data_IF_041940395551
#
_entry.id   IF_041940395551
#
_cell.length_a   1.000
_cell.length_b   1.000
_cell.length_c   1.000
_cell.angle_alpha   90.00
_cell.angle_beta   90.00
_cell.angle_gamma   90.00
#
_symmetry.space_group_name_H-M   'P 1'
#
loop_
_entity.id
_entity.type
_entity.pdbx_description
1 polymer ?
#
# COMPACT_ATOMS: atom_id res chain seq x y z
N UNK A 1 12.06 -4.16 26.74
CA UNK A 1 11.92 -2.71 26.75
C UNK A 1 10.51 -2.37 27.06
N UNK A 2 10.24 -1.41 27.53
CA UNK A 2 9.11 -0.90 27.85
C UNK A 2 8.13 -0.08 26.60
N UNK A 3 7.16 0.08 26.44
CA UNK A 3 6.04 0.81 25.86
C UNK A 3 6.46 2.28 25.72
N UNK A 4 6.92 2.62 27.07
CA UNK A 4 7.35 4.15 26.97
C UNK A 4 8.99 4.62 26.93
N UNK A 5 9.44 3.76 26.83
CA UNK A 5 11.15 3.44 25.96
C UNK A 5 11.06 3.74 24.85
N UNK A 6 9.95 3.27 24.17
CA UNK A 6 9.55 3.09 22.49
C UNK A 6 9.40 4.57 21.84
N UNK A 7 8.36 5.33 23.00
CA UNK A 7 7.28 6.94 22.39
C UNK A 7 8.63 7.35 22.86
N UNK A 8 9.42 7.88 23.61
CA UNK A 8 10.37 8.60 23.81
C UNK A 8 11.63 8.25 22.78
N UNK A 9 11.50 7.62 22.09
CA UNK A 9 13.04 7.17 21.01
C UNK A 9 12.73 7.73 19.95
N UNK A 10 10.90 8.18 19.52
CA UNK A 10 10.28 8.60 18.57
C UNK A 10 10.34 9.86 18.33
N UNK A 11 10.79 10.99 19.54
CA UNK A 11 10.89 12.69 19.43
C UNK A 11 12.76 12.29 19.13
N UNK A 12 13.47 11.45 18.83
CA UNK A 12 14.66 11.61 18.65
C UNK A 12 14.92 11.36 17.16
N UNK A 13 13.75 10.90 16.15
CA UNK A 13 14.18 10.36 14.56
C UNK A 13 14.30 11.67 14.44
N UNK A 14 15.54 12.47 13.26
CA UNK A 14 15.31 13.71 12.06
C UNK A 14 13.98 14.10 11.52
N UNK A 15 13.75 14.94 11.00
CA UNK A 15 12.69 15.09 10.46
C UNK A 15 12.58 14.58 8.99
N UNK A 16 13.94 14.68 8.43
CA UNK A 16 14.44 13.58 7.20
C UNK A 16 13.86 12.25 7.38
N UNK A 17 13.92 11.84 8.22
CA UNK A 17 13.83 10.43 8.13
C UNK A 17 12.60 9.75 8.62
N UNK A 18 11.77 10.70 9.15
CA UNK A 18 10.17 10.64 9.59
C UNK A 18 9.20 9.76 8.75
N UNK A 19 9.21 10.36 7.17
CA UNK A 19 9.02 9.59 6.01
C UNK A 19 9.45 8.76 5.67
N UNK A 20 10.09 8.32 6.06
CA UNK A 20 10.97 6.67 5.45
C UNK A 20 10.66 5.88 6.91
N UNK A 21 10.74 6.30 7.88
CA UNK A 21 9.96 5.38 9.05
C UNK A 21 8.58 5.00 9.30
N UNK A 22 7.81 6.21 8.56
CA UNK A 22 6.59 6.08 8.75
C UNK A 22 5.86 4.80 7.68
N UNK A 23 6.46 5.09 6.49
CA UNK A 23 6.64 3.62 5.54
C UNK A 23 6.35 2.24 5.55
N UNK A 24 8.11 2.28 6.80
CA UNK A 24 8.20 1.00 6.89
C UNK A 24 6.94 0.56 8.46
N UNK A 25 6.64 1.32 9.12
CA UNK A 25 5.71 0.91 9.84
C UNK A 25 4.00 0.60 9.19
N UNK A 26 4.05 1.19 8.04
CA UNK A 26 2.56 0.85 7.44
C UNK A 26 2.68 -0.62 6.90
N UNK A 27 4.30 -0.71 6.46
CA UNK A 27 3.74 -2.45 6.20
C UNK A 27 4.24 -3.68 7.28
N UNK A 28 4.10 -3.17 8.38
CA UNK A 28 4.29 -3.64 9.49
C UNK A 28 2.71 -3.86 10.36
N UNK A 29 1.60 -2.91 9.48
CA UNK A 29 0.56 -3.10 9.61
C UNK A 29 0.12 -4.58 9.28
N UNK A 30 -0.93 -5.74 9.81
CA UNK A 30 -1.12 -6.66 9.69
C UNK A 30 -1.92 -6.05 8.23
N UNK A 31 -2.15 -6.87 6.92
CA UNK A 31 -3.09 -6.54 6.17
C UNK A 31 -3.89 -7.31 6.33
N UNK A 32 -5.49 -7.60 5.69
CA UNK A 32 -6.14 -8.40 5.53
C UNK A 32 -5.89 -9.41 4.25
N UNK A 33 -5.92 -10.63 4.32
CA UNK A 33 -5.36 -11.46 3.49
C UNK A 33 -6.75 -11.54 2.48
N UNK A 34 -6.17 -11.30 0.91
CA UNK A 34 -7.41 -11.04 -0.04
C UNK A 34 -8.07 -12.32 0.09
N UNK A 35 -9.27 -12.50 -0.40
CA UNK A 35 -10.13 -13.58 -0.70
C UNK A 35 -9.54 -14.31 -2.09
N UNK A 36 -10.44 -15.42 -1.87
CA UNK A 36 -9.69 -15.95 -2.88
C UNK A 36 -10.17 -16.12 -4.58
N UNK A 37 -11.55 -15.07 -4.50
CA UNK A 37 -12.14 -14.47 -5.55
C UNK A 37 -11.25 -12.94 -5.91
N UNK A 38 -10.97 -12.35 -4.90
CA UNK A 38 -10.24 -11.09 -5.48
C UNK A 38 -8.54 -11.30 -6.10
N UNK A 39 -8.17 -12.35 -5.22
CA UNK A 39 -6.97 -13.15 -6.22
C UNK A 39 -7.02 -13.60 -7.47
N UNK A 40 -7.89 -13.82 -7.61
CA UNK A 40 -8.63 -14.68 -8.91
C UNK A 40 -9.33 -13.39 -9.87
N UNK A 41 -9.84 -12.58 -9.65
CA UNK A 41 -9.69 -11.15 -10.49
C UNK A 41 -8.77 -10.34 -10.96
N UNK A 42 -7.32 -10.45 -9.70
CA UNK A 42 -6.24 -9.80 -10.11
C UNK A 42 -5.18 -10.54 -11.27
N UNK A 43 -5.41 -12.30 -11.33
CA UNK A 43 -4.72 -13.25 -12.44
C UNK A 43 -5.78 -13.09 -13.48
N UNK A 44 -6.82 -12.70 -13.49
CA UNK A 44 -7.89 -12.37 -14.69
C UNK A 44 -7.12 -11.39 -15.36
N UNK A 45 -7.41 -10.25 -14.61
CA UNK A 45 -6.61 -8.83 -15.15
C UNK A 45 -5.24 -8.90 -15.60
N UNK A 46 -4.53 -9.30 -15.21
CA UNK A 46 -3.00 -9.28 -15.22
C UNK A 46 -2.71 -10.30 -16.77
N UNK A 47 -3.83 -11.43 -17.06
CA UNK A 47 -3.87 -12.37 -17.94
C UNK A 47 -4.95 -11.78 -19.14
N UNK A 48 -5.39 -10.75 -19.22
CA UNK A 48 -5.96 -10.12 -20.20
C UNK A 48 -5.47 -9.62 -20.78
N UNK A 49 -5.35 -9.64 -22.07
CA UNK A 49 -4.06 -9.04 -23.40
C UNK A 49 -5.58 -8.29 -24.49
N UNK A 50 -6.29 -8.15 -24.19
CA UNK A 50 -7.23 -7.50 -25.05
C UNK A 50 -7.02 -5.64 -25.32
N UNK A 51 -7.39 -5.17 -26.33
CA UNK A 51 -6.60 -4.04 -26.30
C UNK A 51 -7.66 -2.70 -25.61
N UNK A 52 -7.26 -1.90 -24.98
CA UNK A 52 -7.62 -1.14 -24.07
C UNK A 52 -7.24 0.26 -24.70
N UNK A 53 -8.30 1.10 -24.60
CA UNK A 53 -8.77 2.46 -24.83
C UNK A 53 -7.84 3.32 -23.68
N UNK A 54 -7.36 4.59 -23.97
CA UNK A 54 -6.88 5.52 -22.67
C UNK A 54 -8.47 6.13 -22.70
N UNK A 55 -8.15 6.03 -21.29
CA UNK A 55 -9.37 6.87 -20.41
C UNK A 55 -9.70 7.78 -21.07
N UNK A 56 -9.09 8.62 -21.27
CA UNK A 56 -8.92 10.39 -21.76
C UNK A 56 -9.44 10.11 -23.12
N UNK A 57 -10.11 9.20 -24.20
CA UNK A 57 -10.20 8.61 -25.67
C UNK A 57 -11.89 8.25 -25.26
N UNK A 58 -11.76 8.03 -24.20
CA UNK A 58 -13.72 7.26 -24.58
C UNK A 58 -14.20 8.80 -24.56
N UNK A 59 -15.53 8.96 -25.27
CA UNK A 59 -16.66 9.63 -25.01
C UNK A 59 -17.99 9.30 -23.86
N UNK A 60 -17.81 10.24 -22.93
CA UNK A 60 -18.50 9.51 -21.82
C UNK A 60 -19.79 10.70 -21.81
N UNK A 61 -20.15 11.76 -22.94
CA UNK A 61 -21.28 12.21 -23.09
C UNK A 61 -22.29 12.00 -23.71
#
# INVERSE_FOLDING_TARGET
>A
MSRETIKNMINFIPEEDIDTIYKVLIRFIPEDKPSQDEIEAIEEANADKSPTISHNEINWD
#
